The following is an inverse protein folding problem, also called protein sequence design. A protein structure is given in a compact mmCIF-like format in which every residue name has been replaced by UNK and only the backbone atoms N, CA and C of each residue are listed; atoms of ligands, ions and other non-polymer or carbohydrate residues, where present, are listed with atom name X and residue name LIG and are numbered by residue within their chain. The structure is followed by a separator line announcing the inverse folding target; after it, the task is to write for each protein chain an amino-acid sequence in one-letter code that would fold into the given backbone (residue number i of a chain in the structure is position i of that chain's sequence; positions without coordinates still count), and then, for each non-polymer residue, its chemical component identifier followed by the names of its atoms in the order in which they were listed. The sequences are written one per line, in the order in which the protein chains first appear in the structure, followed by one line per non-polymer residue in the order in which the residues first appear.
data_IF_352047562402
#
_entry.id   IF_352047562402
#
_cell.length_a   1.000
_cell.length_b   1.000
_cell.length_c   1.000
_cell.angle_alpha   90.00
_cell.angle_beta   90.00
_cell.angle_gamma   90.00
#
_symmetry.space_group_name_H-M   'P 1'
#
loop_
_entity.id
_entity.type
_entity.pdbx_description
1 polymer ?
#
# COMPACT_ATOMS: atom_id res chain seq x y z
N UNK A 1 -31.23 -15.70 3.85
CA UNK A 1 -31.59 -15.47 5.42
C UNK A 1 -30.38 -16.75 5.78
N UNK A 2 -29.60 -16.64 6.21
CA UNK A 2 -28.46 -17.54 6.95
C UNK A 2 -27.73 -17.60 8.25
N UNK A 3 -28.82 -17.37 9.54
CA UNK A 3 -28.43 -17.28 10.52
C UNK A 3 -27.29 -17.76 11.00
N UNK A 4 -26.42 -16.78 11.56
CA UNK A 4 -24.83 -17.70 12.30
C UNK A 4 -24.38 -17.01 13.54
N UNK A 5 -25.59 -17.31 14.42
CA UNK A 5 -25.55 -17.09 15.70
C UNK A 5 -24.46 -18.10 16.21
N UNK A 6 -23.04 -17.95 16.98
CA UNK A 6 -22.64 -18.90 17.39
C UNK A 6 -20.91 -18.81 17.18
N UNK A 7 -19.68 -18.92 17.77
CA UNK A 7 -18.71 -18.25 18.21
C UNK A 7 -17.96 -18.99 17.43
N UNK A 8 -16.87 -17.95 16.70
CA UNK A 8 -15.54 -18.54 16.27
C UNK A 8 -15.99 -19.09 14.64
N UNK A 9 -15.53 -18.57 13.74
CA UNK A 9 -14.81 -18.89 12.04
C UNK A 9 -13.72 -19.90 12.51
N UNK A 10 -13.43 -20.78 12.16
CA UNK A 10 -12.62 -21.41 12.49
C UNK A 10 -11.76 -21.76 10.92
N UNK A 11 -11.13 -21.06 10.34
CA UNK A 11 -10.54 -21.53 8.82
C UNK A 11 -9.11 -21.34 8.89
N UNK A 12 -8.58 -22.13 9.52
CA UNK A 12 -6.82 -22.62 9.42
C UNK A 12 -6.00 -21.36 10.18
N UNK A 13 -5.65 -21.89 11.55
CA UNK A 13 -4.64 -20.88 12.26
C UNK A 13 -4.99 -19.76 12.81
N UNK A 14 -6.45 -19.33 12.68
CA UNK A 14 -6.32 -18.15 13.20
C UNK A 14 -6.85 -17.96 14.30
N UNK A 15 -5.95 -17.27 15.67
CA UNK A 15 -6.89 -16.72 16.97
C UNK A 15 -7.32 -15.78 16.94
N UNK A 16 -8.85 -15.64 16.97
CA UNK A 16 -9.50 -14.11 17.52
C UNK A 16 -9.57 -13.80 18.90
N UNK A 17 -9.22 -13.61 19.38
CA UNK A 17 -9.81 -12.84 20.61
C UNK A 17 -10.86 -11.83 20.18
N UNK A 18 -11.69 -11.76 21.11
CA UNK A 18 -13.12 -10.55 21.23
C UNK A 18 -11.83 -9.07 21.40
N UNK A 19 -12.36 -8.83 20.12
CA UNK A 19 -11.90 -6.92 20.40
C UNK A 19 -10.24 -6.76 19.69
N UNK A 20 -9.54 -7.84 19.61
CA UNK A 20 -8.54 -7.18 18.90
C UNK A 20 -8.45 -8.81 18.24
N UNK A 21 -8.02 -8.67 16.90
CA UNK A 21 -7.58 -9.51 15.79
C UNK A 21 -6.05 -9.67 15.51
N UNK A 22 -5.91 -10.63 15.86
CA UNK A 22 -3.91 -10.33 15.52
C UNK A 22 -3.93 -11.48 13.85
N UNK A 23 -3.40 -11.15 13.11
CA UNK A 23 -2.99 -12.00 11.96
C UNK A 23 -1.58 -12.50 11.77
N UNK A 24 -1.03 -13.87 12.12
CA UNK A 24 0.58 -14.12 11.67
C UNK A 24 0.22 -14.58 10.26
N UNK A 25 1.27 -14.21 9.73
CA UNK A 25 1.48 -14.74 8.43
C UNK A 25 2.97 -14.33 8.02
N UNK A 26 3.51 -15.31 7.67
CA UNK A 26 5.03 -15.95 6.98
C UNK A 26 5.99 -15.04 7.71
N UNK A 27 5.73 -14.76 9.41
CA UNK A 27 6.71 -13.59 10.08
C UNK A 27 5.99 -12.75 10.26
N UNK A 28 5.10 -11.79 9.50
CA UNK A 28 4.86 -10.67 9.51
C UNK A 28 3.10 -10.79 10.73
N UNK A 29 3.58 -9.90 11.27
CA UNK A 29 1.71 -9.89 12.50
C UNK A 29 1.00 -8.56 11.48
N UNK A 30 -0.01 -8.69 11.62
CA UNK A 30 -0.78 -7.74 11.50
C UNK A 30 -1.79 -7.85 12.64
N UNK A 31 -2.19 -6.53 12.71
CA UNK A 31 -3.24 -6.28 14.16
C UNK A 31 -3.94 -4.91 13.56
N UNK A 32 -5.33 -5.66 14.33
CA UNK A 32 -6.61 -4.75 13.77
C UNK A 32 -7.25 -4.87 15.69
N UNK A 33 -7.73 -3.93 16.03
CA UNK A 33 -8.41 -3.29 17.17
C UNK A 33 -9.59 -2.45 17.17
N UNK A 34 -10.56 -2.75 17.72
CA UNK A 34 -11.83 -1.92 17.62
C UNK A 34 -12.85 -2.62 16.45
N UNK A 35 -12.22 -2.97 16.30
CA UNK A 35 -13.18 -4.07 15.06
C UNK A 35 -13.32 -5.78 14.61
N UNK A 36 -14.53 -6.16 14.03
CA UNK A 36 -14.47 -7.69 14.07
C UNK A 36 -14.99 -7.89 12.31
N UNK A 37 -15.05 -6.85 11.29
CA UNK A 37 -16.24 -7.09 10.44
C UNK A 37 -15.32 -7.26 9.23
N UNK A 38 -15.64 -8.64 8.52
CA UNK A 38 -15.27 -9.36 7.93
C UNK A 38 -14.45 -8.48 6.66
N UNK A 39 -14.85 -7.43 5.91
CA UNK A 39 -14.74 -6.49 4.88
C UNK A 39 -13.31 -6.09 5.51
N UNK A 40 -13.10 -5.20 6.52
CA UNK A 40 -12.49 -4.73 7.28
C UNK A 40 -11.20 -5.26 7.36
N UNK A 41 -11.38 -6.45 7.83
CA UNK A 41 -10.29 -7.39 7.68
C UNK A 41 -9.89 -8.25 6.81
N UNK A 42 -10.66 -8.43 5.57
CA UNK A 42 -9.91 -9.14 4.48
C UNK A 42 -9.66 -7.64 3.84
N UNK A 43 -9.78 -6.34 4.21
CA UNK A 43 -9.08 -5.26 3.26
C UNK A 43 -7.64 -4.90 4.10
N UNK A 44 -7.46 -5.41 5.21
CA UNK A 44 -6.40 -4.96 6.22
C UNK A 44 -5.46 -6.09 5.78
N UNK A 45 -5.91 -7.11 5.53
CA UNK A 45 -4.97 -8.44 4.93
C UNK A 45 -4.68 -8.11 3.38
N UNK A 46 -4.94 -7.70 3.03
CA UNK A 46 -4.70 -7.16 1.10
C UNK A 46 -3.81 -6.25 1.42
N UNK A 47 -3.79 -4.98 2.38
CA UNK A 47 -3.49 -3.98 2.35
C UNK A 47 -1.76 -4.72 3.19
N UNK A 48 -1.70 -5.56 3.56
CA UNK A 48 -0.58 -6.04 4.40
C UNK A 48 -0.08 -6.61 3.73
N UNK A 49 -0.20 -7.29 2.61
CA UNK A 49 0.27 -8.21 1.61
C UNK A 49 0.61 -7.40 0.30
N UNK A 50 0.61 -6.06 -0.02
CA UNK A 50 1.24 -5.02 -0.17
C UNK A 50 2.19 -4.76 -0.12
N UNK A 51 3.03 -4.62 1.55
CA UNK A 51 4.51 -4.54 2.26
C UNK A 51 5.21 -5.71 2.00
N UNK A 52 6.27 -4.95 1.39
CA UNK A 52 7.72 -5.32 1.20
C UNK A 52 8.46 -5.44 2.18
N UNK A 53 8.61 -6.62 3.08
CA UNK A 53 8.92 -6.60 4.20
C UNK A 53 10.59 -6.60 4.51
N UNK A 54 11.22 -7.12 3.60
CA UNK A 54 12.76 -6.81 3.19
C UNK A 54 12.81 -5.16 3.56
N UNK A 55 12.40 -4.03 2.75
CA UNK A 55 12.75 -3.02 2.70
C UNK A 55 11.66 -2.23 3.59
N UNK A 56 10.83 -2.30 3.59
CA UNK A 56 9.46 -1.31 4.75
C UNK A 56 8.69 -0.52 3.55
N UNK A 57 9.14 -0.71 2.07
CA UNK A 57 8.09 0.07 1.42
C UNK A 57 6.84 -0.85 0.96
N UNK A 58 5.94 -0.23 0.57
CA UNK A 58 4.59 -0.92 0.38
C UNK A 58 4.07 -0.43 -1.20
N UNK A 59 3.63 -1.73 -1.73
CA UNK A 59 3.20 -1.35 -3.59
C UNK A 59 2.21 -0.77 -3.67
N UNK A 60 1.74 -0.21 -5.10
CA UNK A 60 0.29 0.28 -5.40
C UNK A 60 -0.91 -0.90 -5.50
N UNK A 61 -0.07 -2.05 -6.04
CA UNK A 61 -0.62 -3.58 -6.74
C UNK A 61 0.16 -4.78 -6.58
N UNK A 62 -0.19 -5.86 -6.01
CA UNK A 62 0.48 -7.01 -6.22
C UNK A 62 0.90 -7.46 -8.09
N UNK A 63 -0.01 -6.88 -9.26
CA UNK A 63 -0.11 -7.11 -10.26
C UNK A 63 0.76 -6.39 -11.49
N UNK A 64 1.13 -6.53 -12.28
CA UNK A 64 1.49 -5.86 -13.59
C UNK A 64 0.31 -5.52 -14.24
N UNK A 65 -0.28 -3.98 -15.33
CA UNK A 65 -0.90 -4.56 -16.29
C UNK A 65 -2.24 -5.60 -16.07
N UNK A 66 -2.72 -5.09 -15.06
CA UNK A 66 -3.80 -5.40 -15.04
C UNK A 66 -4.86 -4.27 -15.66
N UNK A 67 -5.94 -4.64 -16.39
CA UNK A 67 -6.50 -3.70 -16.96
C UNK A 67 -7.85 -2.59 -16.45
N UNK A 68 -7.73 -1.29 -16.27
CA UNK A 68 -8.76 -0.32 -16.24
C UNK A 68 -10.36 -0.61 -16.61
N UNK A 69 -10.18 -1.17 -17.71
CA UNK A 69 -11.81 -1.60 -18.42
C UNK A 69 -10.92 -2.64 -19.36
N UNK A 70 -11.65 -3.69 -19.94
CA UNK A 70 -11.03 -4.98 -20.17
C UNK A 70 -11.40 -4.60 -22.01
N UNK A 71 -10.19 -5.18 -22.40
CA UNK A 71 -9.45 -4.45 -23.77
C UNK A 71 -9.52 -3.29 -24.18
N UNK A 72 -9.28 -2.27 -22.91
CA UNK A 72 -9.03 -1.05 -22.89
C UNK A 72 -7.16 -1.08 -22.82
N UNK A 73 -6.77 -0.08 -23.18
CA UNK A 73 -5.57 0.55 -23.47
C UNK A 73 -4.82 0.89 -22.27
N UNK A 74 -5.44 0.93 -20.63
CA UNK A 74 -4.71 1.49 -19.69
C UNK A 74 -4.78 0.21 -18.76
N UNK A 75 -3.42 -0.33 -18.77
CA UNK A 75 -2.75 -1.50 -18.16
C UNK A 75 -1.33 -1.39 -18.03
N UNK A 76 -1.28 -0.60 -17.00
CA UNK A 76 -0.10 -0.04 -16.37
C UNK A 76 0.74 -1.03 -15.16
N UNK A 77 1.84 -0.62 -14.92
CA UNK A 77 2.49 -1.50 -13.90
C UNK A 77 2.24 -0.80 -12.77
N UNK A 78 1.66 -1.90 -11.76
CA UNK A 78 1.37 -0.85 -10.31
C UNK A 78 2.13 -1.64 -9.29
N UNK A 79 3.38 -2.12 -9.88
CA UNK A 79 4.00 -3.05 -8.89
C UNK A 79 5.62 -2.20 -7.58
N UNK A 80 5.15 -0.86 -7.90
CA UNK A 80 5.69 0.16 -7.52
C UNK A 80 5.21 0.66 -6.18
N UNK A 81 6.21 1.16 -5.59
CA UNK A 81 5.81 1.77 -3.98
C UNK A 81 5.91 3.33 -4.81
N UNK A 82 4.19 3.87 -4.71
CA UNK A 82 3.55 4.78 -4.89
C UNK A 82 3.70 6.09 -3.28
N UNK A 83 4.42 7.02 -3.26
CA UNK A 83 4.50 7.41 -2.37
C UNK A 83 3.28 8.15 -1.71
N UNK A 84 2.22 8.34 -2.21
CA UNK A 84 0.95 8.61 -1.87
C UNK A 84 -0.05 7.23 -1.58
N UNK A 85 -0.05 5.79 -2.27
CA UNK A 85 -0.82 4.95 -2.23
C UNK A 85 -0.09 4.31 -0.94
N UNK A 86 1.43 4.36 -0.50
CA UNK A 86 1.91 3.86 0.25
C UNK A 86 1.08 4.56 1.72
N UNK A 87 1.30 5.79 1.61
CA UNK A 87 1.25 6.78 2.89
C UNK A 87 -0.27 6.59 3.24
N UNK A 88 -1.68 6.49 2.21
CA UNK A 88 -2.74 6.37 2.03
C UNK A 88 -3.06 4.42 3.02
N UNK A 89 -1.65 4.08 2.70
CA UNK A 89 -1.85 2.25 3.03
C UNK A 89 -1.58 2.52 4.51
N UNK A 90 -0.37 2.75 4.83
CA UNK A 90 0.25 3.02 6.20
C UNK A 90 -0.87 3.83 7.45
N UNK A 91 -1.51 5.01 6.55
CA UNK A 91 -2.41 5.58 7.56
C UNK A 91 -3.56 4.99 7.78
N UNK A 92 -4.08 4.08 7.24
CA UNK A 92 -4.96 3.27 7.03
C UNK A 92 -4.86 1.43 7.74
N UNK A 93 -3.56 1.56 7.96
CA UNK A 93 -3.25 0.69 8.94
C UNK A 93 -3.07 0.64 10.65
N UNK A 94 -2.40 2.41 9.91
CA UNK A 94 -2.28 2.77 11.75
C UNK A 94 -3.31 2.75 12.20
N UNK A 95 -4.80 3.27 11.63
CA UNK A 95 -5.97 3.38 12.44
C UNK A 95 -6.47 2.16 12.76
N UNK A 96 -6.07 1.14 12.03
CA UNK A 96 -6.53 -0.24 12.63
C UNK A 96 -5.20 -1.11 13.80
N UNK A 97 -4.74 -0.29 14.39
CA UNK A 97 -3.51 -0.81 15.10
C UNK A 97 -2.58 -1.03 15.19
N UNK A 98 -1.95 -0.69 13.46
CA UNK A 98 -1.10 -1.80 13.24
C UNK A 98 -0.03 -0.91 12.49
N UNK A 99 1.19 -0.52 13.25
CA UNK A 99 1.97 0.69 13.13
C UNK A 99 3.54 -0.12 12.59
N UNK A 100 3.77 -0.80 12.62
CA UNK A 100 4.92 -1.73 12.43
C UNK A 100 5.24 -1.43 10.68
N UNK A 101 4.26 -1.35 10.09
CA UNK A 101 3.91 -1.23 8.67
C UNK A 101 4.39 0.23 8.28
N UNK A 102 4.08 1.66 8.99
CA UNK A 102 4.26 2.77 9.07
C UNK A 102 5.51 3.12 9.24
N UNK A 103 6.26 2.40 10.23
CA UNK A 103 7.25 2.50 11.03
C UNK A 103 8.35 2.23 9.52
N UNK A 104 8.19 1.25 8.94
CA UNK A 104 9.10 0.37 7.61
C UNK A 104 8.65 0.85 6.58
N UNK A 105 7.30 1.91 6.15
CA UNK A 105 7.43 3.01 5.25
C UNK A 105 8.13 4.36 5.55
N UNK A 106 8.10 4.88 6.55
CA UNK A 106 8.30 5.99 6.92
C UNK A 106 10.52 5.87 6.78
N UNK A 107 11.13 4.53 7.32
CA UNK A 107 12.21 4.19 7.04
C UNK A 107 12.77 4.14 5.49
N UNK A 108 12.14 3.48 5.11
CA UNK A 108 12.37 3.75 3.50
C UNK A 108 12.32 4.55 3.06
N UNK A 109 11.42 5.63 3.27
CA UNK A 109 11.16 7.11 3.02
C UNK A 109 12.51 8.02 3.04
N UNK A 110 12.91 7.82 4.31
CA UNK A 110 13.71 8.20 4.81
C UNK A 110 15.37 7.94 4.15
N UNK A 111 15.63 6.67 3.30
CA UNK A 111 16.20 6.36 2.81
C UNK A 111 15.99 6.89 1.25
N UNK A 112 15.22 7.01 0.95
CA UNK A 112 14.63 7.84 -0.47
C UNK A 112 15.32 8.65 -0.67
N UNK A 113 14.53 9.66 0.44
CA UNK A 113 15.30 11.08 0.62
C UNK A 113 16.60 11.72 0.60
N UNK A 114 17.32 10.85 1.35
CA UNK A 114 18.75 10.59 1.52
C UNK A 114 19.54 10.11 0.00
N UNK A 115 18.76 10.20 -1.00
CA UNK A 115 19.48 9.96 -2.28
C UNK A 115 19.22 11.13 -2.91
N UNK A 116 18.36 11.75 -2.62
CA UNK A 116 17.46 13.49 -3.65
C UNK A 116 18.33 14.67 -2.98
N UNK A 117 18.22 15.43 -3.60
CA UNK A 117 19.07 16.71 -3.05
C UNK A 117 17.64 17.63 -2.22
N UNK A 118 16.67 17.96 -2.44
CA UNK A 118 15.30 17.80 -1.70
C UNK A 118 14.46 17.41 -1.91
N UNK A 119 13.21 17.41 -0.99
CA UNK A 119 12.02 16.94 -1.28
C UNK A 119 11.23 17.57 -2.41
N UNK A 120 11.07 18.80 -2.85
CA UNK A 120 10.77 18.90 -4.27
C UNK A 120 11.31 18.10 -5.23
N UNK A 121 12.39 17.22 -5.30
CA UNK A 121 12.53 16.77 -6.43
C UNK A 121 12.24 15.21 -6.08
N UNK A 122 11.24 14.60 -5.18
CA UNK A 122 10.93 13.56 -5.36
C UNK A 122 10.05 12.82 -6.66
N UNK A 123 10.26 12.02 -6.75
CA UNK A 123 9.44 11.60 -7.75
C UNK A 123 7.84 10.38 -7.44
N UNK A 124 6.72 10.35 -8.27
CA UNK A 124 5.91 9.69 -7.33
C UNK A 124 6.13 8.68 -7.28
N UNK A 125 6.83 7.50 -7.31
CA UNK A 125 7.26 6.30 -7.57
C UNK A 125 8.33 6.13 -7.58
N UNK A 126 8.69 4.81 -6.93
CA UNK A 126 10.34 4.08 -6.71
C UNK A 126 9.61 2.55 -6.67
N UNK A 127 11.00 1.97 -7.05
CA UNK A 127 11.05 0.39 -7.12
C UNK A 127 11.32 0.17 -5.45
N UNK A 128 10.58 -0.74 -5.23
CA UNK A 128 10.44 -1.65 -3.42
C UNK A 128 12.24 -1.37 -3.20
N UNK A 129 13.37 -0.96 -3.60
CA UNK A 129 14.09 -0.65 -2.89
C UNK A 129 15.06 0.53 -2.49
N UNK A 130 14.16 1.57 -3.37
CA UNK A 130 14.42 3.01 -3.32
C UNK A 130 14.72 3.52 -4.24
N UNK A 131 15.02 3.11 -5.65
CA UNK A 131 15.39 3.46 -6.30
C UNK A 131 14.58 4.57 -7.83
N UNK A 132 15.16 4.90 -8.98
CA UNK A 132 14.35 5.65 -9.67
C UNK A 132 14.14 4.09 -10.45
N UNK A 133 12.94 4.14 -10.99
CA UNK A 133 12.41 3.38 -12.24
C UNK A 133 13.04 3.80 -13.53
N UNK A 134 13.15 2.56 -14.32
CA UNK A 134 14.33 2.57 -15.64
C UNK A 134 12.64 3.35 -17.04
N UNK A 135 12.85 3.21 -18.03
CA UNK A 135 12.18 3.69 -18.90
C UNK A 135 11.02 2.46 -18.91
N UNK A 136 9.87 2.87 -19.15
CA UNK A 136 8.66 2.15 -19.54
C UNK A 136 8.53 1.13 -20.99
N UNK A 137 8.73 -0.50 -20.31
CA UNK A 137 8.43 -0.89 -22.36
C UNK A 137 7.18 -1.75 -22.48
N UNK A 138 6.78 -2.54 -23.60
CA UNK A 138 5.99 -2.82 -23.67
C UNK A 138 6.08 -4.55 -24.04
N UNK A 139 5.30 -5.42 -24.00
CA UNK A 139 5.90 -6.68 -23.87
C UNK A 139 4.44 -7.16 -24.88
N UNK A 140 5.36 -6.90 -26.04
CA UNK A 140 4.05 -7.53 -27.26
C UNK A 140 3.53 -9.07 -26.99
N UNK A 141 4.73 -9.70 -26.69
CA UNK A 141 4.57 -11.32 -26.97
C UNK A 141 3.68 -12.01 -25.84
N UNK A 142 3.13 -11.19 -24.82
CA UNK A 142 2.38 -11.68 -23.85
C UNK A 142 0.50 -11.25 -24.22
N UNK A 143 -0.28 -12.07 -24.06
CA UNK A 143 -1.47 -11.80 -24.38
C UNK A 143 -2.18 -11.10 -23.61
N UNK A 144 -1.63 -10.25 -22.47
CA UNK A 144 -2.35 -9.52 -21.44
C UNK A 144 -3.02 -10.24 -20.55
N UNK A 145 -4.26 -9.52 -19.51
CA UNK A 145 -5.09 -10.27 -18.88
C UNK A 145 -6.62 -10.30 -19.65
N UNK A 146 -7.33 -11.28 -19.65
CA UNK A 146 -8.31 -11.25 -20.72
C UNK A 146 -8.15 -10.82 -22.65
N UNK A 147 -6.95 -11.11 -22.73
CA UNK A 147 -6.50 -10.58 -24.09
C UNK A 147 -6.07 -8.95 -24.53
N UNK A 148 -6.44 -7.78 -22.78
CA UNK A 148 -5.77 -6.92 -22.90
C UNK A 148 -4.58 -6.40 -22.88
N UNK A 149 -4.37 -5.73 -24.16
CA UNK A 149 -3.00 -4.92 -24.62
C UNK A 149 -2.96 -3.41 -24.17
N UNK A 150 -2.16 -3.11 -24.07
CA UNK A 150 -0.49 -3.53 -24.56
C UNK A 150 -0.82 -4.56 -22.65
N UNK A 151 1.08 -4.92 -22.90
CA UNK A 151 1.48 -5.47 -21.14
C UNK A 151 2.38 -4.69 -21.04
N UNK A 152 2.32 -3.72 -20.01
CA UNK A 152 3.21 -3.14 -19.59
C UNK A 152 4.75 -3.41 -18.54
N UNK A 153 5.48 -2.94 -18.39
CA UNK A 153 6.90 -2.92 -17.29
C UNK A 153 7.58 -1.30 -17.00
N UNK A 154 7.41 -0.82 -15.75
CA UNK A 154 7.54 0.35 -15.61
C UNK A 154 6.44 1.31 -15.52
N UNK A 155 6.42 2.67 -15.68
CA UNK A 155 5.53 3.31 -15.34
C UNK A 155 6.08 4.71 -15.93
N UNK A 156 5.52 5.47 -16.70
CA UNK A 156 6.09 7.00 -17.61
C UNK A 156 5.08 7.41 -16.02
N UNK A 157 4.62 7.13 -15.02
CA UNK A 157 4.77 8.58 -14.04
C UNK A 157 5.61 9.04 -13.53
N UNK A 158 6.55 7.87 -13.94
CA UNK A 158 8.24 8.54 -12.46
C UNK A 158 8.37 9.64 -13.25
N UNK A 159 8.14 10.32 -14.36
CA UNK A 159 8.69 11.92 -14.96
C UNK A 159 7.24 12.70 -14.57
N UNK A 160 6.45 12.03 -14.14
CA UNK A 160 5.74 13.66 -13.49
C UNK A 160 5.86 13.61 -12.42
N UNK A 161 5.37 15.24 -12.13
CA UNK A 161 5.94 16.19 -10.86
C UNK A 161 4.18 15.76 -9.92
N UNK A 162 3.79 15.32 -8.70
CA UNK A 162 2.85 15.16 -8.41
C UNK A 162 3.34 15.93 -6.72
N UNK A 163 3.42 17.18 -6.55
CA UNK A 163 3.10 18.18 -5.51
C UNK A 163 1.97 17.85 -3.91
N UNK A 164 1.01 16.95 -4.18
CA UNK A 164 0.07 16.20 -3.44
C UNK A 164 0.84 14.89 -2.41
N UNK A 165 1.49 14.53 -2.92
CA UNK A 165 2.62 13.56 -1.89
C UNK A 165 3.05 14.20 -0.39
N UNK A 166 3.21 15.65 -0.57
CA UNK A 166 3.84 16.30 0.29
C UNK A 166 2.71 17.56 1.27
N UNK A 167 1.77 16.92 0.85
CA UNK A 167 0.18 17.70 1.29
C UNK A 167 0.28 17.73 2.29
N UNK A 168 0.04 19.00 3.60
CA UNK A 168 -0.26 19.43 4.61
C UNK A 168 -2.00 18.58 5.41
N UNK A 169 -2.35 18.00 6.05
CA UNK A 169 -3.69 17.91 6.77
C UNK A 169 -4.39 18.92 6.04
N UNK A 170 -5.52 19.58 5.23
CA UNK A 170 -5.93 20.10 5.54
C UNK A 170 -6.72 20.30 6.09
N UNK A 171 -7.19 21.10 7.35
CA UNK A 171 -8.02 21.02 8.66
C UNK A 171 -9.62 21.16 8.09
N UNK A 172 -10.55 20.50 7.25
CA UNK A 172 -11.81 20.31 7.44
C UNK A 172 -12.43 19.03 7.06
N UNK A 173 -12.61 18.37 8.23
CA UNK A 173 -13.20 17.31 7.97
C UNK A 173 -13.48 15.87 7.01
N UNK A 174 -12.38 16.11 6.24
CA UNK A 174 -12.08 15.10 5.31
C UNK A 174 -10.74 14.55 5.49
N UNK A 175 -10.42 13.77 5.97
CA UNK A 175 -8.95 13.25 6.55
C UNK A 175 -8.50 12.19 5.09
N UNK A 176 -7.54 13.78 4.59
CA UNK A 176 -6.43 13.64 3.68
C UNK A 176 -4.79 13.03 4.48
N UNK A 177 -4.92 12.18 4.82
CA UNK A 177 -3.47 11.46 5.29
C UNK A 177 -2.29 12.00 4.10
N UNK A 178 -1.71 12.87 4.46
CA UNK A 178 -0.41 13.21 4.28
C UNK A 178 0.89 12.46 4.86
N UNK A 179 1.72 11.99 4.10
CA UNK A 179 2.98 11.99 5.08
C UNK A 179 3.09 12.14 6.04
N UNK A 180 3.39 13.72 6.82
CA UNK A 180 3.40 14.69 7.44
C UNK A 180 2.53 14.52 8.61
N UNK A 181 1.43 13.84 8.34
CA UNK A 181 0.32 13.52 9.47
C UNK A 181 0.97 11.66 9.68
N UNK A 182 0.87 11.10 8.63
CA UNK A 182 1.20 10.13 9.44
C UNK A 182 2.68 9.54 10.24
N UNK A 183 3.88 10.79 10.08
CA UNK A 183 4.95 10.73 11.02
C UNK A 183 4.82 11.08 12.52
N UNK A 184 3.16 12.17 12.67
CA UNK A 184 3.19 12.55 13.84
C UNK A 184 2.37 11.71 14.77
N UNK A 185 1.16 11.00 13.80
CA UNK A 185 0.33 9.74 15.03
C UNK A 185 1.45 8.61 15.09
N UNK A 186 2.34 8.32 14.28
CA UNK A 186 3.23 7.17 14.52
C UNK A 186 4.15 7.65 15.72
N UNK A 187 4.54 8.93 15.82
CA UNK A 187 5.62 9.12 17.43
C UNK A 187 4.89 9.38 18.36
N UNK A 188 3.41 10.25 17.99
CA UNK A 188 2.73 10.21 19.15
C UNK A 188 2.78 8.66 19.63
N UNK A 189 2.82 7.75 19.36
CA UNK A 189 2.27 6.38 19.95
C UNK A 189 3.67 6.05 20.85
N UNK A 190 4.46 6.41 21.13
CA UNK A 190 5.63 6.27 22.18
C UNK A 190 5.80 6.40 23.32
#
# INVERSE_FOLDING_TARGET
MALLTGPCLHVGGWECVCGDARIDCCGASLRVTGTSDPMVLRSALTLKGLVHVPSGSIMAAATTSLPEELGGVRNWDYRYCWLRDAAMTAAALVSLGSFDEAEGFLAWLHGVLATVQGPERLHPLYTLHGTQLGAEAVIDTLPGYAGSRPVRVGNLANQQVQLDVLAEPQGNGHHRFGTVALITVVHGHR
#
